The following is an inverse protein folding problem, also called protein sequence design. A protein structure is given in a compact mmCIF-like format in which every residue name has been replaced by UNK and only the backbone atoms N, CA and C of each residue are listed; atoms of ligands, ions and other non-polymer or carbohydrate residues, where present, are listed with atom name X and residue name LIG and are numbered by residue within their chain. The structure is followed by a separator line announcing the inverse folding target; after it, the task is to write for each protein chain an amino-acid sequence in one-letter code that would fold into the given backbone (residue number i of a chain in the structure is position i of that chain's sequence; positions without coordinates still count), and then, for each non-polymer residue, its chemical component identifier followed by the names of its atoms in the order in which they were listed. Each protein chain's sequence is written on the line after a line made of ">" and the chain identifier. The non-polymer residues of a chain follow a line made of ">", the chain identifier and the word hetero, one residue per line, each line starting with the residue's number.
data_IF_270205458641
#
_entry.id   IF_270205458641
#
_cell.length_a   1.000
_cell.length_b   1.000
_cell.length_c   1.000
_cell.angle_alpha   90.00
_cell.angle_beta   90.00
_cell.angle_gamma   90.00
#
_symmetry.space_group_name_H-M   'P 1'
#
loop_
_entity.id
_entity.type
_entity.pdbx_description
1 polymer ?
#
# COMPACT_ATOMS: atom_id res chain seq x y z
N UNK A 1 -22.67 -0.84 26.57
CA UNK A 1 -21.57 -0.67 26.25
C UNK A 1 -22.26 1.09 25.76
N UNK A 2 -21.24 1.73 26.54
CA UNK A 2 -21.28 3.39 26.17
C UNK A 2 -20.98 3.61 24.26
N UNK A 3 -21.26 5.15 24.02
CA UNK A 3 -21.07 5.65 22.80
C UNK A 3 -19.54 5.63 22.80
N UNK A 4 -18.88 5.92 23.50
CA UNK A 4 -17.26 6.37 23.63
C UNK A 4 -16.87 4.66 22.79
N UNK A 5 -17.50 3.45 23.75
CA UNK A 5 -17.01 2.11 23.75
C UNK A 5 -16.89 1.94 22.36
N UNK A 6 -17.98 1.83 22.37
CA UNK A 6 -18.23 1.36 20.87
C UNK A 6 -17.68 1.83 19.93
N UNK A 7 -17.79 3.38 19.82
CA UNK A 7 -16.93 3.81 19.03
C UNK A 7 -15.21 3.26 18.44
N UNK A 8 -14.56 2.92 20.07
CA UNK A 8 -13.37 3.33 20.15
C UNK A 8 -13.08 1.28 19.70
N UNK A 9 -13.94 0.31 19.99
CA UNK A 9 -14.09 -0.85 19.32
C UNK A 9 -14.52 -1.22 17.35
N UNK A 10 -15.44 -0.03 17.26
CA UNK A 10 -15.39 -0.45 15.55
C UNK A 10 -14.01 0.53 15.31
N UNK A 11 -13.47 1.47 15.69
CA UNK A 11 -12.30 1.97 15.13
C UNK A 11 -10.87 1.38 14.98
N UNK A 12 -11.04 0.35 16.61
CA UNK A 12 -10.38 -0.74 16.33
C UNK A 12 -10.49 -2.19 15.33
N UNK A 13 -11.55 -2.56 14.86
CA UNK A 13 -11.71 -2.89 13.79
C UNK A 13 -11.54 -2.57 12.75
N UNK A 14 -11.35 -1.56 12.14
CA UNK A 14 -11.12 -1.04 11.17
C UNK A 14 -9.78 -0.81 10.57
N UNK A 15 -8.98 -0.21 11.96
CA UNK A 15 -7.52 -0.31 11.91
C UNK A 15 -7.18 -2.09 11.52
N UNK A 16 -7.65 -3.00 12.34
CA UNK A 16 -7.48 -4.07 12.33
C UNK A 16 -7.38 -4.96 10.85
N UNK A 17 -8.40 -4.20 10.07
CA UNK A 17 -8.21 -4.34 9.05
C UNK A 17 -7.90 -4.18 7.88
N UNK A 18 -7.60 -2.97 8.22
CA UNK A 18 -6.57 -2.04 6.97
C UNK A 18 -5.00 -2.79 7.39
N UNK A 19 -4.69 -2.78 8.58
CA UNK A 19 -3.08 -3.56 8.75
C UNK A 19 -3.40 -4.80 8.28
N UNK A 20 -4.53 -5.74 8.14
CA UNK A 20 -4.06 -6.75 7.57
C UNK A 20 -4.15 -6.70 6.01
N UNK A 21 -4.98 -5.68 5.37
CA UNK A 21 -4.76 -5.16 3.87
C UNK A 21 -3.56 -4.94 3.64
N UNK A 22 -2.87 -3.94 4.66
CA UNK A 22 -1.42 -3.82 3.95
C UNK A 22 0.10 -4.52 4.15
N UNK A 23 -0.46 -5.69 5.18
CA UNK A 23 0.17 -6.35 4.91
C UNK A 23 0.24 -7.71 4.23
N UNK A 24 -0.57 -8.04 3.69
CA UNK A 24 -0.52 -8.74 2.64
C UNK A 24 -0.46 -8.06 1.15
N UNK A 25 -1.05 -6.93 1.44
CA UNK A 25 -0.20 -6.32 -0.01
C UNK A 25 0.98 -5.68 0.30
N UNK A 26 1.88 -5.84 1.15
CA UNK A 26 3.35 -5.57 1.25
C UNK A 26 4.32 -6.97 0.95
N UNK A 27 3.38 -8.07 1.19
CA UNK A 27 4.35 -9.49 1.16
C UNK A 27 3.48 -10.05 -0.51
N UNK A 28 2.78 -9.35 -1.08
CA UNK A 28 2.53 -9.58 -2.58
C UNK A 28 3.66 -8.83 -2.95
N UNK A 29 3.73 -7.60 -2.96
CA UNK A 29 4.84 -6.41 -3.67
C UNK A 29 5.86 -7.39 -3.29
N UNK A 30 6.98 -7.69 -2.23
CA UNK A 30 7.77 -8.27 -1.96
C UNK A 30 8.25 -9.66 -2.35
N UNK A 31 6.93 -10.59 -2.61
CA UNK A 31 7.24 -11.79 -3.46
C UNK A 31 7.32 -11.35 -5.15
N UNK A 32 6.20 -10.82 -5.53
CA UNK A 32 5.65 -10.32 -7.12
C UNK A 32 6.93 -9.90 -7.60
N UNK A 33 7.81 -8.69 -6.78
CA UNK A 33 8.50 -7.81 -7.31
C UNK A 33 10.10 -8.25 -7.11
N UNK A 34 11.33 -9.25 -7.55
CA UNK A 34 12.01 -9.26 -7.41
C UNK A 34 12.98 -8.39 -7.69
N UNK A 35 13.91 -7.62 -7.13
CA UNK A 35 14.79 -6.70 -7.53
C UNK A 35 15.80 -6.75 -8.67
N UNK A 36 16.53 -7.69 -8.83
CA UNK A 36 17.03 -8.49 -10.09
C UNK A 36 16.73 -9.62 -10.75
N UNK A 37 15.40 -9.41 -11.44
CA UNK A 37 15.29 -9.93 -12.42
C UNK A 37 15.20 -9.36 -13.73
N UNK A 38 15.17 -10.37 -14.82
CA UNK A 38 15.23 -9.55 -16.46
C UNK A 38 13.95 -9.04 -16.69
N UNK A 39 13.47 -8.04 -15.87
CA UNK A 39 12.24 -7.25 -15.76
C UNK A 39 12.25 -6.62 -17.25
N UNK A 40 12.21 -7.12 -18.58
CA UNK A 40 11.58 -5.86 -19.50
C UNK A 40 10.55 -4.70 -19.15
N UNK A 41 10.71 -3.68 -20.20
CA UNK A 41 9.83 -2.69 -19.47
C UNK A 41 8.51 -3.28 -19.29
N UNK A 42 7.83 -2.17 -17.75
CA UNK A 42 6.78 -2.40 -16.98
C UNK A 42 5.91 -1.15 -17.17
N UNK A 43 4.16 -1.56 -17.27
CA UNK A 43 3.51 -0.26 -18.11
C UNK A 43 2.98 -0.10 -16.71
N UNK A 44 2.71 1.26 -16.45
CA UNK A 44 2.05 1.65 -14.96
C UNK A 44 0.32 1.80 -15.71
N UNK A 45 -0.26 2.06 -15.91
CA UNK A 45 -2.00 2.98 -16.59
C UNK A 45 -2.32 3.36 -15.20
N UNK A 46 -2.39 4.92 -15.37
CA UNK A 46 -3.17 5.31 -14.12
C UNK A 46 -4.20 6.32 -14.85
N UNK A 47 -5.44 6.44 -14.22
CA UNK A 47 -6.35 6.62 -14.99
C UNK A 47 -6.23 7.92 -14.65
N UNK A 48 -6.92 8.79 -15.46
CA UNK A 48 -6.83 10.41 -15.73
C UNK A 48 -7.64 10.78 -15.12
N UNK A 49 -7.66 11.75 -13.59
CA UNK A 49 -8.64 12.23 -13.33
C UNK A 49 -9.44 13.54 -14.00
N UNK A 50 -8.55 14.04 -15.09
CA UNK A 50 -9.23 15.22 -16.06
C UNK A 50 -9.62 14.80 -16.83
N UNK A 51 -9.31 13.72 -17.77
CA UNK A 51 -9.55 13.46 -19.12
C UNK A 51 -9.91 12.28 -19.38
N UNK A 52 -10.34 11.45 -18.30
CA UNK A 52 -10.95 9.71 -18.28
C UNK A 52 -10.36 9.03 -19.74
N UNK A 53 -9.25 9.27 -19.76
CA UNK A 53 -8.09 8.67 -20.49
C UNK A 53 -6.86 8.08 -19.74
N UNK A 54 -6.94 6.66 -19.37
CA UNK A 54 -5.69 5.88 -19.15
C UNK A 54 -4.61 6.35 -19.40
N UNK A 55 -3.49 7.07 -18.88
CA UNK A 55 -2.35 7.57 -19.07
C UNK A 55 -1.74 6.02 -19.22
N UNK A 56 -0.74 6.14 -20.17
CA UNK A 56 0.25 4.92 -19.71
C UNK A 56 1.82 5.37 -19.68
N UNK A 57 2.47 4.88 -18.61
CA UNK A 57 3.82 5.15 -18.53
C UNK A 57 4.77 4.23 -18.58
N UNK A 58 5.86 3.68 -19.86
CA UNK A 58 6.51 2.91 -19.69
C UNK A 58 7.53 3.43 -18.67
N UNK A 59 8.50 2.50 -18.19
CA UNK A 59 9.24 2.08 -16.82
C UNK A 59 10.53 1.48 -17.08
N UNK A 60 11.47 2.04 -16.96
CA UNK A 60 12.45 0.75 -17.30
C UNK A 60 12.79 -0.38 -16.00
N UNK A 61 13.38 -1.23 -15.90
CA UNK A 61 14.14 -1.70 -14.73
C UNK A 61 14.48 -0.87 -13.20
N UNK A 62 15.29 0.07 -13.81
CA UNK A 62 15.48 0.39 -12.67
C UNK A 62 14.20 1.88 -12.04
N UNK A 63 13.55 2.70 -13.00
CA UNK A 63 12.69 3.27 -12.61
C UNK A 63 11.19 2.52 -11.72
N UNK A 64 11.07 1.40 -12.14
CA UNK A 64 10.68 0.37 -11.89
C UNK A 64 10.51 0.14 -9.86
N UNK A 65 12.16 -0.46 -9.82
CA UNK A 65 12.56 -0.72 -8.66
C UNK A 65 12.24 0.48 -7.61
N UNK A 66 13.03 1.60 -7.92
CA UNK A 66 12.74 2.81 -7.67
C UNK A 66 10.92 3.37 -6.94
N UNK A 67 10.37 2.98 -7.94
CA UNK A 67 8.53 3.49 -7.53
C UNK A 67 7.91 1.78 -6.59
N UNK A 68 9.18 1.12 -6.39
CA UNK A 68 7.87 -0.55 -5.55
C UNK A 68 8.95 -0.25 -4.36
N UNK A 69 10.01 0.24 -4.36
CA UNK A 69 10.77 0.45 -3.22
C UNK A 69 10.36 1.94 -2.59
N UNK A 70 9.14 3.03 -2.99
CA UNK A 70 9.00 3.65 -2.41
C UNK A 70 7.69 3.48 -2.36
N UNK A 71 6.65 2.74 -2.86
CA UNK A 71 5.66 2.53 -2.24
C UNK A 71 6.02 1.12 -1.17
N UNK A 72 6.68 0.57 -1.10
CA UNK A 72 7.07 -0.15 0.34
C UNK A 72 7.44 0.11 0.93
N UNK A 73 7.66 1.13 1.00
CA UNK A 73 8.36 2.36 2.22
C UNK A 73 7.18 3.48 3.15
N UNK A 74 6.20 3.56 2.09
CA UNK A 74 4.98 4.13 2.31
C UNK A 74 4.05 3.14 3.27
N UNK A 75 3.76 2.08 2.54
CA UNK A 75 2.86 1.30 3.20
C UNK A 75 3.82 0.42 4.66
N UNK A 76 5.06 0.43 4.59
CA UNK A 76 5.55 0.37 5.95
C UNK A 76 5.25 1.27 6.71
N UNK A 77 5.69 2.54 6.71
CA UNK A 77 5.56 3.45 7.41
C UNK A 77 3.71 3.78 7.52
N UNK A 78 2.95 3.88 7.05
CA UNK A 78 1.29 3.53 7.60
C UNK A 78 1.20 2.64 7.99
N UNK A 79 1.62 1.23 8.13
CA UNK A 79 1.58 -0.22 8.84
C UNK A 79 2.00 -0.15 10.36
N UNK A 80 3.03 0.77 10.25
CA UNK A 80 3.69 1.31 11.65
C UNK A 80 3.00 2.10 12.63
N UNK A 81 2.08 3.17 12.06
CA UNK A 81 0.90 4.50 12.70
C UNK A 81 0.14 3.68 12.96
N UNK A 82 -0.53 3.02 11.98
CA UNK A 82 -1.83 2.30 12.19
C UNK A 82 -1.46 1.46 13.78
N UNK A 83 -0.34 0.46 13.98
CA UNK A 83 -0.67 -0.53 14.76
C UNK A 83 -0.12 0.57 16.27
N UNK A 84 0.86 1.69 15.79
CA UNK A 84 0.85 2.74 16.84
C UNK A 84 -0.53 2.81 17.63
N UNK A 85 -1.15 3.49 16.85
CA UNK A 85 -2.97 4.16 16.61
C UNK A 85 -3.72 2.54 17.52
N UNK A 86 -3.26 1.28 17.64
CA UNK A 86 -3.94 0.79 17.64
C UNK A 86 -3.83 0.36 19.22
N UNK A 87 -2.56 0.45 19.66
CA UNK A 87 -1.88 0.19 21.13
C UNK A 87 -2.38 1.49 21.91
N UNK A 88 -2.76 2.55 21.66
CA UNK A 88 -3.02 3.53 22.38
C UNK A 88 -4.59 3.45 22.70
N UNK A 89 -5.32 2.75 21.73
CA UNK A 89 -6.73 2.41 22.16
C UNK A 89 -7.16 1.28 23.54
#
# INVERSE_FOLDING_TARGET
>A
MTEKELARFNRGNEIKKEIEYLEREIERIESDFQPFGSRTLCCIKLSGLINDRPVEMRLDSDELDECVELVLQKRVQRLKQLRDEFKRL
#
